data_IF_986873892995
#
_entry.id   IF_986873892995
#
_cell.length_a   1.000
_cell.length_b   1.000
_cell.length_c   1.000
_cell.angle_alpha   90.00
_cell.angle_beta   90.00
_cell.angle_gamma   90.00
#
_symmetry.space_group_name_H-M   'P 1'
#
loop_
_entity.id
_entity.type
_entity.pdbx_description
1 polymer ?
#
# COMPACT_ATOMS: atom_id res chain seq x y z
N UNK A 1 -13.84 54.27 -69.88
CA UNK A 1 -13.55 55.66 -69.09
C UNK A 1 -14.36 55.32 -67.62
N UNK A 2 -13.97 54.85 -66.58
CA UNK A 2 -13.65 55.21 -65.28
C UNK A 2 -12.78 54.80 -64.27
N UNK A 3 -12.27 56.01 -63.61
CA UNK A 3 -11.29 56.13 -63.41
C UNK A 3 -11.62 55.70 -61.39
N UNK A 4 -11.08 54.56 -61.40
CA UNK A 4 -11.26 53.66 -59.87
C UNK A 4 -11.11 54.88 -58.26
N UNK A 5 -11.66 55.36 -57.70
CA UNK A 5 -12.03 56.29 -57.01
C UNK A 5 -11.09 55.18 -55.76
N UNK A 6 -9.71 55.40 -55.62
CA UNK A 6 -8.79 55.37 -54.46
C UNK A 6 -8.74 56.34 -53.67
N UNK A 7 -9.73 56.40 -52.87
CA UNK A 7 -9.99 56.95 -51.62
C UNK A 7 -8.71 56.75 -50.56
N UNK A 8 -7.75 57.59 -50.74
CA UNK A 8 -6.84 58.22 -49.82
C UNK A 8 -7.63 57.78 -48.03
N UNK A 9 -7.64 57.11 -46.89
CA UNK A 9 -8.22 57.58 -45.84
C UNK A 9 -7.78 58.23 -44.79
N UNK A 10 -8.74 59.09 -44.45
CA UNK A 10 -8.19 60.51 -43.59
C UNK A 10 -7.67 59.72 -42.73
N UNK A 11 -6.68 61.29 -42.52
CA UNK A 11 -5.82 61.51 -41.33
C UNK A 11 -6.32 61.12 -39.83
N UNK A 12 -7.96 61.37 -39.58
CA UNK A 12 -8.38 61.30 -38.41
C UNK A 12 -8.44 59.14 -38.15
N UNK A 13 -9.07 58.60 -39.18
CA UNK A 13 -8.93 57.15 -39.27
C UNK A 13 -7.33 56.36 -39.02
N UNK A 14 -6.37 57.45 -39.60
CA UNK A 14 -4.97 56.52 -39.38
C UNK A 14 -4.65 56.67 -37.70
N UNK A 15 -4.97 58.21 -37.27
CA UNK A 15 -4.39 58.12 -35.91
C UNK A 15 -5.24 57.44 -35.01
N UNK A 16 -6.88 56.94 -34.96
CA UNK A 16 -7.26 56.03 -34.42
C UNK A 16 -6.89 54.92 -34.60
N UNK A 17 -6.51 54.13 -35.66
CA UNK A 17 -6.22 52.74 -35.94
C UNK A 17 -4.71 52.67 -34.68
N UNK A 18 -3.72 53.65 -34.74
CA UNK A 18 -2.51 54.00 -34.24
C UNK A 18 -3.33 53.87 -32.44
N UNK A 19 -3.96 54.39 -32.30
CA UNK A 19 -3.95 54.81 -30.69
C UNK A 19 -4.73 53.51 -30.38
N UNK A 20 -5.67 52.31 -31.09
CA UNK A 20 -6.24 51.25 -30.75
C UNK A 20 -5.16 50.29 -30.57
N UNK A 21 -4.12 49.88 -31.82
CA UNK A 21 -2.93 49.18 -31.61
C UNK A 21 -2.25 49.63 -30.57
N UNK A 22 -2.27 50.84 -29.79
CA UNK A 22 -1.12 51.01 -28.73
C UNK A 22 -1.94 50.61 -27.69
N UNK A 23 -3.12 50.73 -27.24
CA UNK A 23 -4.40 50.58 -26.42
C UNK A 23 -4.08 48.88 -26.46
N UNK A 24 -4.15 47.96 -26.99
CA UNK A 24 -4.01 46.59 -27.44
C UNK A 24 -2.81 45.82 -26.79
N UNK A 25 -1.42 46.79 -27.07
CA UNK A 25 -0.30 46.37 -27.16
C UNK A 25 -0.09 46.55 -25.40
N UNK A 26 -0.39 47.90 -24.82
CA UNK A 26 -0.30 48.04 -23.10
C UNK A 26 -1.57 47.37 -22.72
N UNK A 27 -2.56 46.17 -23.57
CA UNK A 27 -3.34 45.73 -22.79
C UNK A 27 -2.54 43.97 -22.45
N UNK A 28 -2.37 43.72 -23.89
CA UNK A 28 -1.86 42.49 -23.75
C UNK A 28 -0.24 42.33 -22.97
N UNK A 29 0.63 43.51 -22.80
CA UNK A 29 1.54 43.27 -21.85
C UNK A 29 1.18 43.50 -20.79
N UNK A 30 0.07 44.39 -19.71
CA UNK A 30 -0.42 44.12 -18.31
C UNK A 30 -0.83 42.44 -18.27
N UNK A 31 -1.83 42.43 -19.01
CA UNK A 31 -2.06 40.87 -19.26
C UNK A 31 -0.97 39.57 -19.06
N UNK A 32 0.17 39.72 -19.47
CA UNK A 32 1.12 39.04 -19.54
C UNK A 32 1.66 39.25 -18.25
N UNK A 33 2.00 40.57 -17.67
CA UNK A 33 2.85 40.37 -16.46
C UNK A 33 1.86 40.38 -15.31
N UNK A 34 0.35 40.30 -15.71
CA UNK A 34 -0.50 39.39 -14.34
C UNK A 34 -0.20 38.07 -14.63
N UNK A 35 -0.71 37.30 -15.46
CA UNK A 35 0.17 36.24 -15.97
C UNK A 35 0.97 35.75 -15.22
N UNK A 36 2.02 36.33 -15.54
CA UNK A 36 3.24 35.80 -15.01
C UNK A 36 3.55 36.10 -13.22
N UNK A 37 2.70 36.88 -12.77
CA UNK A 37 2.67 37.16 -11.43
C UNK A 37 1.97 36.08 -10.48
N UNK A 38 0.36 35.76 -11.23
CA UNK A 38 -0.35 34.90 -10.82
C UNK A 38 0.74 33.50 -10.87
N UNK A 39 1.26 32.78 -12.00
CA UNK A 39 2.22 31.83 -12.04
C UNK A 39 3.09 31.89 -11.15
N UNK A 40 3.80 32.88 -11.05
CA UNK A 40 5.03 32.62 -9.50
C UNK A 40 4.48 32.31 -8.13
N UNK A 41 3.30 32.81 -8.05
CA UNK A 41 2.49 32.82 -6.84
C UNK A 41 2.15 31.55 -6.54
N UNK A 42 1.52 30.65 -7.61
CA UNK A 42 1.22 29.38 -7.63
C UNK A 42 2.81 28.58 -7.16
N UNK A 43 3.27 28.73 -7.75
CA UNK A 43 4.82 28.29 -8.02
C UNK A 43 4.97 28.05 -6.30
N UNK A 44 5.11 28.97 -5.95
CA UNK A 44 5.87 29.22 -4.55
C UNK A 44 4.78 29.00 -3.21
N UNK A 45 3.28 28.81 -3.76
CA UNK A 45 2.67 28.21 -2.41
C UNK A 45 2.71 26.68 -2.75
N UNK A 46 3.59 25.59 -3.75
CA UNK A 46 3.54 24.87 -3.58
C UNK A 46 4.59 23.64 -2.99
N UNK A 47 5.29 24.05 -2.46
CA UNK A 47 6.70 24.54 -1.96
C UNK A 47 6.50 24.10 -0.55
N UNK A 48 5.41 24.03 0.01
CA UNK A 48 5.42 23.97 1.97
C UNK A 48 4.78 22.18 1.81
N UNK A 49 5.09 21.92 1.63
CA UNK A 49 4.87 20.14 1.54
C UNK A 49 6.45 20.08 2.93
N UNK A 50 5.94 19.77 4.14
CA UNK A 50 6.46 19.45 4.78
C UNK A 50 6.77 17.79 4.81
N UNK A 51 7.91 17.46 4.08
CA UNK A 51 8.05 16.28 3.72
C UNK A 51 9.33 15.51 5.51
N UNK A 52 8.46 15.59 6.19
CA UNK A 52 9.05 15.51 7.77
C UNK A 52 7.82 14.86 8.18
N UNK A 53 7.35 13.64 7.30
CA UNK A 53 6.30 12.95 8.35
C UNK A 53 6.99 12.51 9.94
N UNK A 54 6.50 13.06 10.95
CA UNK A 54 6.32 12.74 12.37
C UNK A 54 7.22 11.67 12.34
N UNK A 55 8.10 11.47 12.74
CA UNK A 55 9.37 10.45 12.93
C UNK A 55 8.72 9.89 14.38
N UNK A 56 7.75 10.00 15.10
CA UNK A 56 6.73 9.94 15.96
C UNK A 56 5.92 8.49 15.59
N UNK A 57 6.14 7.29 16.65
CA UNK A 57 5.45 5.86 16.21
C UNK A 57 4.33 6.46 16.16
N UNK A 58 3.11 6.11 15.05
CA UNK A 58 2.28 5.96 14.69
C UNK A 58 1.13 4.82 15.53
N UNK A 59 0.14 5.53 16.66
CA UNK A 59 -0.31 4.31 17.31
C UNK A 59 -1.32 3.55 16.55
N UNK A 60 -1.50 1.86 17.02
CA UNK A 60 -2.01 1.07 15.79
C UNK A 60 -3.52 0.69 17.29
N UNK A 61 -4.24 0.99 15.92
CA UNK A 61 -5.60 0.60 16.84
C UNK A 61 -5.97 -0.79 16.73
N UNK A 62 -5.97 -1.52 17.96
CA UNK A 62 -5.90 -2.97 18.67
C UNK A 62 -7.46 -3.18 19.25
N UNK A 63 -9.03 -2.29 19.18
CA UNK A 63 -9.77 -2.12 19.76
C UNK A 63 -10.21 -4.01 19.08
N UNK A 64 -10.47 -4.05 18.07
CA UNK A 64 -10.80 -5.63 17.51
C UNK A 64 -10.27 -6.72 18.35
N UNK A 65 -9.30 -6.56 18.79
CA UNK A 65 -8.68 -8.03 19.26
C UNK A 65 -8.87 -8.23 20.91
N UNK A 66 -9.00 -9.32 21.57
CA UNK A 66 -9.00 -9.94 22.50
C UNK A 66 -7.63 -9.25 23.80
N UNK A 67 -8.28 -9.09 25.15
CA UNK A 67 -7.63 -8.35 25.71
C UNK A 67 -6.05 -9.45 26.22
N UNK A 68 -4.97 -8.90 26.06
CA UNK A 68 -3.25 -10.17 26.68
C UNK A 68 -3.68 -9.58 28.38
N UNK A 69 -4.33 -8.65 29.00
CA UNK A 69 -3.67 -8.86 30.22
C UNK A 69 -2.65 -7.53 30.44
N UNK A 70 -2.05 -6.80 31.74
CA UNK A 70 -1.24 -5.79 31.78
C UNK A 70 0.01 -6.49 32.09
N UNK A 71 0.46 -7.61 32.19
CA UNK A 71 1.60 -8.82 32.62
C UNK A 71 2.15 -9.06 30.96
N UNK A 72 2.91 -8.80 30.55
CA UNK A 72 3.46 -9.18 29.52
C UNK A 72 3.74 -10.95 29.02
N UNK A 73 2.74 -11.27 27.93
CA UNK A 73 3.18 -12.57 27.71
C UNK A 73 4.15 -13.34 27.42
N UNK A 74 4.66 -14.30 27.40
CA UNK A 74 6.03 -15.06 27.03
C UNK A 74 5.78 -15.62 25.71
N UNK A 75 4.76 -15.48 24.96
CA UNK A 75 4.16 -16.26 23.76
C UNK A 75 3.27 -15.85 22.92
N UNK A 76 2.98 -15.57 21.64
CA UNK A 76 2.28 -14.85 21.18
C UNK A 76 0.34 -15.47 21.27
N UNK A 77 0.20 -14.37 21.64
CA UNK A 77 -1.20 -14.91 22.14
C UNK A 77 -2.29 -15.05 21.11
N UNK A 78 -1.89 -14.63 19.65
CA UNK A 78 -2.68 -14.59 18.49
C UNK A 78 -2.94 -15.58 17.35
N UNK A 79 -1.55 -16.38 18.10
CA UNK A 79 -1.42 -17.55 17.04
C UNK A 79 -2.88 -18.36 16.90
N UNK A 80 -3.42 -18.98 15.46
CA UNK A 80 -4.54 -19.29 15.25
C UNK A 80 -4.98 -20.48 16.10
N UNK A 81 -3.98 -21.50 16.53
CA UNK A 81 -4.19 -23.05 17.41
C UNK A 81 -4.98 -21.91 19.18
N UNK A 82 -4.12 -20.79 19.28
CA UNK A 82 -4.66 -20.41 20.57
C UNK A 82 -6.24 -18.72 20.38
N UNK A 83 -5.86 -18.48 19.70
CA UNK A 83 -6.58 -17.43 19.56
C UNK A 83 -8.10 -18.15 18.18
N UNK A 84 -8.09 -18.77 17.67
CA UNK A 84 -9.03 -19.46 16.75
C UNK A 84 -8.61 -18.30 15.55
N UNK A 85 -9.03 -18.69 14.36
CA UNK A 85 -8.97 -18.16 12.79
C UNK A 85 -9.03 -16.75 12.37
N UNK A 86 -10.35 -16.59 13.32
CA UNK A 86 -10.71 -15.24 12.95
C UNK A 86 -9.87 -14.20 13.87
N UNK A 87 -10.03 -14.53 15.06
CA UNK A 87 -8.84 -13.53 16.09
C UNK A 87 -7.51 -13.84 15.39
N UNK A 88 -6.86 -14.66 14.65
CA UNK A 88 -5.78 -14.64 14.02
C UNK A 88 -5.72 -14.02 12.94
N UNK A 89 -6.85 -13.88 11.59
CA UNK A 89 -6.64 -13.12 10.37
C UNK A 89 -7.19 -11.45 11.07
N UNK A 90 -7.56 -11.02 12.29
CA UNK A 90 -7.44 -9.99 12.61
C UNK A 90 -6.35 -9.20 12.87
N UNK A 91 -5.65 -10.11 13.37
CA UNK A 91 -4.22 -9.59 14.56
C UNK A 91 -3.58 -9.33 13.08
N UNK A 92 -3.34 -10.39 12.22
CA UNK A 92 -3.13 -10.42 10.75
C UNK A 92 -2.64 -9.01 9.99
N UNK A 93 -3.73 -8.71 9.70
CA UNK A 93 -4.49 -7.28 9.10
C UNK A 93 -4.21 -6.17 9.98
N UNK A 94 -4.23 -6.64 11.24
CA UNK A 94 -3.68 -5.05 12.32
C UNK A 94 -2.50 -4.67 12.54
N UNK A 95 -1.74 -6.00 12.30
CA UNK A 95 -0.26 -5.92 12.45
C UNK A 95 0.22 -5.60 11.31
N UNK A 96 -0.39 -5.63 10.13
CA UNK A 96 0.26 -5.42 9.23
C UNK A 96 0.54 -3.62 8.91
N UNK A 97 -1.03 -2.95 8.93
CA UNK A 97 -0.89 -1.71 9.46
C UNK A 97 0.40 -1.63 10.75
N UNK A 98 0.28 -1.79 11.56
CA UNK A 98 1.46 -1.56 12.26
C UNK A 98 2.55 -1.38 12.26
N UNK A 99 3.09 -2.85 11.48
CA UNK A 99 4.48 -2.96 11.28
C UNK A 99 4.73 -1.74 9.76
N UNK A 100 3.76 -1.22 8.97
CA UNK A 100 4.31 -0.65 8.03
C UNK A 100 4.65 0.73 8.46
N UNK A 101 3.75 0.96 9.30
CA UNK A 101 3.82 2.52 9.69
C UNK A 101 4.97 2.40 10.87
N UNK A 102 5.52 1.42 11.27
CA UNK A 102 6.34 1.73 12.55
C UNK A 102 7.51 0.86 12.28
N UNK A 103 7.81 -0.31 11.49
CA UNK A 103 8.95 -1.08 11.31
C UNK A 103 9.60 -1.05 10.08
N UNK A 104 8.33 -1.30 9.09
CA UNK A 104 8.89 -1.71 7.47
C UNK A 104 9.68 -0.50 6.77
N UNK A 105 10.37 0.66 7.34
CA UNK A 105 11.73 1.71 6.82
C UNK A 105 12.54 0.77 7.11
N UNK A 106 13.17 0.61 8.14
CA UNK A 106 13.94 -0.03 8.54
C UNK A 106 14.46 -1.72 8.36
N UNK A 107 12.99 -2.53 8.39
CA UNK A 107 13.29 -3.75 8.12
C UNK A 107 12.40 -4.70 6.98
N UNK A 108 12.34 -3.40 6.08
CA UNK A 108 11.84 -3.31 4.42
C UNK A 108 10.18 -3.95 4.83
N UNK A 109 9.67 -3.56 3.46
CA UNK A 109 8.02 -4.01 3.18
C UNK A 109 7.99 -5.89 3.10
N UNK A 110 6.85 -6.03 3.60
CA UNK A 110 6.51 -7.17 4.29
C UNK A 110 7.73 -8.36 4.87
N UNK A 111 8.42 -7.94 5.86
CA UNK A 111 9.67 -7.91 6.30
C UNK A 111 10.68 -8.39 5.84
N UNK A 112 10.59 -8.11 4.41
CA UNK A 112 12.03 -8.23 3.99
C UNK A 112 12.97 -7.59 3.68
N UNK A 113 13.81 -7.54 4.38
CA UNK A 113 15.02 -6.63 4.58
C UNK A 113 15.77 -6.25 2.86
N UNK A 114 16.30 -4.85 2.97
CA UNK A 114 16.82 -4.12 2.03
C UNK A 114 18.39 -4.12 2.55
N UNK A 115 19.10 -5.03 3.54
CA UNK A 115 20.27 -4.69 4.38
C UNK A 115 20.39 -3.34 5.41
N UNK A 116 18.94 -2.48 5.69
CA UNK A 116 19.46 -1.82 6.73
C UNK A 116 19.03 -2.83 8.03
N UNK A 117 18.24 -3.21 8.29
CA UNK A 117 18.00 -3.56 9.62
C UNK A 117 17.73 -5.42 9.30
N UNK A 118 18.09 -6.36 9.96
CA UNK A 118 17.80 -7.96 9.84
C UNK A 118 16.23 -8.21 9.36
N UNK A 119 16.45 -9.11 8.11
CA UNK A 119 15.38 -9.47 7.75
C UNK A 119 14.40 -10.13 8.83
N UNK A 120 13.14 -9.99 9.60
CA UNK A 120 12.45 -10.59 10.32
C UNK A 120 11.48 -12.06 10.07
N UNK A 121 11.63 -11.77 8.93
CA UNK A 121 10.59 -12.99 8.10
C UNK A 121 11.27 -14.72 9.18
N UNK A 122 12.34 -14.65 9.10
CA UNK A 122 13.31 -15.58 9.91
C UNK A 122 13.63 -15.96 11.21
N UNK A 123 12.58 -15.40 12.23
CA UNK A 123 12.36 -14.97 13.31
C UNK A 123 10.96 -16.13 13.94
N UNK A 124 11.62 -17.05 14.52
CA UNK A 124 11.36 -18.84 14.39
C UNK A 124 9.76 -18.28 15.26
N UNK A 125 8.42 -19.14 14.71
CA UNK A 125 7.38 -18.84 14.94
C UNK A 125 7.02 -19.74 16.49
N UNK A 126 7.98 -19.52 17.22
CA UNK A 126 8.21 -20.50 19.04
C UNK A 126 8.39 -19.33 19.95
N UNK A 127 8.68 -20.19 20.72
CA UNK A 127 8.71 -19.09 22.58
C UNK A 127 10.02 -18.76 22.41
N UNK A 128 11.36 -19.50 21.52
CA UNK A 128 12.63 -18.44 21.78
C UNK A 128 12.47 -17.24 21.03
N UNK A 129 11.68 -17.49 20.02
CA UNK A 129 11.82 -16.34 18.93
C UNK A 129 10.87 -15.40 19.24
N UNK A 130 9.81 -15.44 20.27
CA UNK A 130 8.65 -14.73 21.00
C UNK A 130 9.61 -13.50 22.28
N UNK A 131 10.93 -14.63 22.64
CA UNK A 131 11.22 -13.66 24.00
C UNK A 131 12.25 -12.77 23.44
N UNK A 132 12.77 -13.18 21.89
CA UNK A 132 13.22 -12.38 20.95
C UNK A 132 12.84 -10.99 20.98
N UNK A 133 11.62 -11.71 20.29
CA UNK A 133 10.52 -10.54 19.86
C UNK A 133 10.40 -9.85 20.67
N UNK A 134 9.94 -9.81 21.97
CA UNK A 134 9.24 -8.75 22.95
C UNK A 134 10.85 -8.39 23.30
N UNK A 135 12.02 -8.53 23.66
CA UNK A 135 13.12 -8.25 24.45
C UNK A 135 13.41 -6.96 23.53
N UNK A 136 13.16 -7.14 22.22
CA UNK A 136 13.96 -6.13 20.95
C UNK A 136 12.81 -4.68 20.60
N UNK A 137 11.72 -5.48 20.52
CA UNK A 137 10.02 -4.48 20.88
C UNK A 137 10.14 -3.81 22.23
N UNK A 138 10.50 -3.86 22.95
CA UNK A 138 10.09 -3.34 24.29
C UNK A 138 11.25 -2.33 24.52
N UNK A 139 12.24 -2.81 24.73
CA UNK A 139 13.73 -2.22 24.93
C UNK A 139 14.47 -1.73 23.61
N UNK A 140 14.22 -1.98 22.24
CA UNK A 140 14.67 -1.64 21.49
C UNK A 140 16.12 -2.19 21.13
N UNK A 141 17.51 -1.65 20.34
CA UNK A 141 18.69 -1.56 20.28
C UNK A 141 19.78 -0.54 20.48
N UNK A 142 20.37 -0.43 20.65
CA UNK A 142 21.49 0.71 21.04
C UNK A 142 22.76 0.17 21.31
N UNK A 143 23.23 1.06 20.63
CA UNK A 143 24.87 0.43 20.72
C UNK A 143 25.94 1.82 20.23
N UNK A 144 26.76 1.56 21.75
CA UNK A 144 27.85 3.02 21.98
C UNK A 144 27.06 4.36 22.06
N UNK A 145 25.76 4.05 22.84
CA UNK A 145 24.57 5.35 22.83
C UNK A 145 23.96 5.85 21.39
N UNK A 146 23.90 5.04 20.75
CA UNK A 146 23.27 5.25 19.28
C UNK A 146 22.03 4.56 19.40
N UNK A 147 20.95 5.08 19.51
CA UNK A 147 20.03 4.21 19.38
C UNK A 147 19.32 3.95 17.77
N UNK A 148 19.22 2.60 17.48
CA UNK A 148 19.58 1.55 16.23
C UNK A 148 18.24 1.52 15.91
N UNK A 149 17.54 0.73 16.96
CA UNK A 149 15.69 0.36 16.84
C UNK A 149 14.85 1.20 18.29
N UNK A 150 14.18 2.14 18.31
CA UNK A 150 13.57 2.78 19.47
C UNK A 150 12.79 1.40 20.11
N UNK A 151 12.54 1.26 21.65
CA UNK A 151 11.41 0.58 22.19
C UNK A 151 9.85 1.02 21.94
N UNK A 152 9.37 0.27 21.67
CA UNK A 152 7.76 0.83 21.63
C UNK A 152 7.10 0.21 22.55
N UNK A 153 7.25 -0.45 23.81
CA UNK A 153 6.85 -0.78 25.06
C UNK A 153 5.38 0.21 25.43
N UNK A 154 6.02 1.18 25.76
CA UNK A 154 5.08 2.25 26.47
C UNK A 154 4.42 3.04 25.13
N UNK A 155 5.28 2.88 24.09
CA UNK A 155 4.56 3.93 22.51
C UNK A 155 3.44 3.07 22.02
N UNK A 156 3.09 1.59 21.89
CA UNK A 156 2.41 0.78 21.18
C UNK A 156 1.61 0.20 22.10
N UNK A 157 2.57 -0.71 23.24
CA UNK A 157 1.87 -1.62 23.96
C UNK A 157 2.24 -2.80 23.28
N UNK A 158 1.25 -3.90 24.61
CA UNK A 158 1.53 -4.96 24.22
C UNK A 158 0.80 -5.86 23.16
N UNK A 159 -0.36 -5.45 23.19
CA UNK A 159 -1.52 -5.50 22.06
C UNK A 159 -0.93 -5.35 20.56
N UNK A 160 -0.65 -4.53 20.25
CA UNK A 160 0.13 -4.03 19.12
C UNK A 160 1.38 -4.88 19.00
N UNK A 161 2.11 -4.80 19.60
CA UNK A 161 3.54 -6.07 19.48
C UNK A 161 2.62 -7.47 18.74
N UNK A 162 2.36 -7.95 19.79
CA UNK A 162 1.64 -9.54 19.22
C UNK A 162 0.88 -9.54 18.09
N UNK A 163 0.16 -8.28 17.84
CA UNK A 163 -0.93 -8.37 16.00
C UNK A 163 0.77 -8.05 15.04
N UNK A 164 1.48 -7.17 15.19
CA UNK A 164 2.43 -6.85 14.32
C UNK A 164 3.45 -8.65 14.47
N UNK A 165 3.77 -9.29 15.65
CA UNK A 165 4.45 -10.65 16.08
C UNK A 165 3.91 -10.98 15.04
N UNK A 166 2.40 -11.50 14.80
CA UNK A 166 1.44 -12.78 14.03
C UNK A 166 1.46 -11.95 12.32
N UNK A 167 1.88 -10.73 11.95
CA UNK A 167 1.69 -10.87 11.12
C UNK A 167 3.07 -10.83 9.92
N UNK A 168 4.18 -10.84 11.33
CA UNK A 168 6.06 -11.38 10.81
C UNK A 168 5.79 -12.63 10.79
N UNK A 169 4.92 -13.15 11.86
CA UNK A 169 5.45 -14.85 11.60
C UNK A 169 4.40 -15.59 10.53
N UNK A 170 3.56 -14.41 9.76
CA UNK A 170 3.02 -15.44 8.40
C UNK A 170 3.29 -14.84 7.38
N UNK A 171 4.97 -14.10 7.18
CA UNK A 171 5.52 -14.29 5.90
C UNK A 171 6.01 -15.30 5.50
N UNK A 172 5.62 -15.15 4.25
CA UNK A 172 5.74 -16.23 2.43
C UNK A 172 8.13 -16.09 2.99
N UNK A 173 7.93 -17.73 3.43
CA UNK A 173 9.61 -18.08 2.73
C UNK A 173 10.08 -17.34 1.34
N UNK A 174 11.35 -17.30 1.49
CA UNK A 174 12.10 -17.01 0.11
C UNK A 174 11.83 -17.84 -0.73
N UNK A 175 10.98 -17.31 -2.06
CA UNK A 175 11.14 -18.31 -3.34
C UNK A 175 9.89 -18.90 -3.08
N UNK A 176 9.18 -19.40 -1.80
CA UNK A 176 7.92 -20.14 -1.48
C UNK A 176 6.66 -19.95 -2.52
N UNK A 177 6.31 -19.04 -3.35
CA UNK A 177 5.46 -19.07 -4.90
C UNK A 177 6.02 -19.38 -6.22
N UNK A 178 7.77 -19.33 -5.95
CA UNK A 178 8.35 -19.94 -7.37
C UNK A 178 7.68 -20.34 -8.59
N UNK A 179 7.73 -21.98 -7.89
CA UNK A 179 6.99 -22.92 -8.19
C UNK A 179 5.46 -23.04 -9.14
N UNK A 180 4.36 -21.72 -8.50
CA UNK A 180 3.50 -21.30 -8.43
C UNK A 180 2.93 -20.03 -9.42
N UNK A 181 3.93 -19.21 -10.10
CA UNK A 181 4.40 -18.21 -10.74
C UNK A 181 3.21 -17.99 -11.72
N UNK A 182 3.31 -19.04 -12.61
CA UNK A 182 3.09 -19.26 -13.89
C UNK A 182 1.53 -19.28 -13.66
N UNK A 183 1.34 -20.31 -13.07
CA UNK A 183 0.30 -20.61 -12.53
C UNK A 183 -1.21 -19.03 -12.37
N UNK A 184 -0.34 -18.91 -11.25
CA UNK A 184 -0.89 -17.86 -10.43
C UNK A 184 -1.04 -16.41 -11.14
N UNK A 185 -0.19 -16.34 -11.99
CA UNK A 185 -0.34 -15.15 -13.03
C UNK A 185 -1.30 -15.83 -14.39
N UNK A 186 -1.76 -16.65 -14.49
CA UNK A 186 -2.62 -16.94 -15.16
C UNK A 186 -4.30 -16.57 -14.60
N UNK A 187 -4.26 -17.30 -13.54
CA UNK A 187 -5.29 -16.94 -12.39
C UNK A 187 -5.74 -15.27 -12.47
N UNK A 188 -4.61 -14.55 -12.34
CA UNK A 188 -4.62 -13.34 -12.01
C UNK A 188 -5.00 -12.53 -13.47
N UNK A 189 -4.66 -12.33 -14.24
CA UNK A 189 -5.23 -12.54 -16.13
C UNK A 189 -6.31 -12.75 -16.27
N UNK A 190 -6.75 -13.56 -16.11
CA UNK A 190 -8.56 -14.20 -16.08
C UNK A 190 -9.46 -13.63 -15.00
N UNK A 191 -9.06 -13.66 -13.90
CA UNK A 191 -9.80 -12.36 -12.73
C UNK A 191 -9.99 -11.39 -13.44
N UNK A 192 -8.75 -10.69 -13.81
CA UNK A 192 -9.05 -9.55 -14.36
C UNK A 192 -9.86 -9.52 -15.66
N UNK A 193 -9.78 -9.91 -16.47
CA UNK A 193 -11.02 -9.93 -17.84
C UNK A 193 -12.26 -10.34 -17.21
N UNK A 194 -12.20 -11.18 -16.15
CA UNK A 194 -13.91 -11.03 -15.38
C UNK A 194 -14.22 -9.93 -14.69
N UNK A 195 -13.51 -9.18 -13.59
CA UNK A 195 -13.66 -7.88 -13.31
C UNK A 195 -13.83 -7.15 -13.99
N UNK A 196 -13.04 -6.72 -15.08
CA UNK A 196 -13.75 -6.12 -16.09
C UNK A 196 -14.82 -6.02 -16.85
N UNK A 197 -15.23 -7.69 -17.29
CA UNK A 197 -16.64 -7.92 -17.47
C UNK A 197 -17.93 -7.92 -16.81
N UNK A 198 -17.74 -7.62 -15.36
CA UNK A 198 -18.58 -7.39 -13.86
C UNK A 198 -18.93 -5.82 -14.04
N UNK A 199 -17.93 -4.92 -14.11
CA UNK A 199 -17.22 -3.39 -14.12
C UNK A 199 -18.42 -2.73 -15.22
N UNK A 200 -18.44 -3.89 -16.25
CA UNK A 200 -19.01 -3.54 -17.80
C UNK A 200 -20.40 -3.47 -17.59
N UNK A 201 -20.85 -4.34 -16.95
CA UNK A 201 -21.88 -5.08 -17.17
C UNK A 201 -22.42 -5.82 -18.03
N UNK A 202 -21.35 -6.36 -18.70
CA UNK A 202 -21.43 -7.75 -19.99
C UNK A 202 -21.20 -9.07 -19.88
N UNK A 203 -21.32 -9.35 -18.29
CA UNK A 203 -21.63 -10.66 -17.57
C UNK A 203 -22.36 -10.51 -16.07
N UNK A 204 -23.33 -11.35 -15.49
CA UNK A 204 -23.26 -11.34 -14.41
C UNK A 204 -22.49 -12.16 -13.54
N UNK A 205 -22.19 -12.00 -12.27
CA UNK A 205 -21.73 -12.77 -11.70
C UNK A 205 -21.78 -14.53 -12.08
N UNK A 206 -23.10 -15.02 -11.79
CA UNK A 206 -23.46 -16.15 -11.84
C UNK A 206 -23.21 -17.21 -13.33
N UNK A 207 -22.79 -16.08 -14.36
CA UNK A 207 -22.07 -16.43 -15.32
C UNK A 207 -20.76 -17.03 -15.29
N UNK A 208 -19.94 -16.75 -14.11
CA UNK A 208 -18.47 -16.75 -13.87
C UNK A 208 -18.73 -17.30 -12.85
N UNK A 209 -19.24 -17.61 -11.79
CA UNK A 209 -19.38 -18.20 -10.30
C UNK A 209 -18.49 -19.52 -10.74
N UNK A 210 -18.87 -20.45 -11.55
CA UNK A 210 -18.07 -21.79 -11.46
C UNK A 210 -16.43 -21.85 -12.10
N UNK A 211 -15.95 -20.88 -12.91
CA UNK A 211 -14.95 -20.73 -12.99
C UNK A 211 -13.97 -19.58 -12.06
N UNK A 212 -15.00 -19.24 -10.97
CA UNK A 212 -14.40 -18.40 -9.83
C UNK A 212 -14.24 -19.40 -8.77
N UNK A 213 -14.89 -20.06 -8.37
CA UNK A 213 -14.95 -21.20 -8.05
C UNK A 213 -13.78 -22.21 -7.81
N UNK A 214 -13.66 -22.45 -8.97
CA UNK A 214 -12.28 -23.70 -9.29
C UNK A 214 -11.31 -22.52 -9.45
N UNK A 215 -11.04 -21.39 -9.50
CA UNK A 215 -9.88 -20.33 -9.07
C UNK A 215 -10.02 -20.43 -7.75
N UNK A 216 -10.84 -20.00 -6.99
CA UNK A 216 -10.65 -20.36 -5.25
C UNK A 216 -10.20 -21.07 -5.23
N UNK A 217 -10.89 -22.68 -5.67
CA UNK A 217 -10.12 -24.14 -4.53
C UNK A 217 -8.75 -23.94 -5.48
N UNK A 218 -8.15 -23.26 -6.55
CA UNK A 218 -6.65 -23.55 -6.66
C UNK A 218 -5.91 -23.00 -6.03
N UNK A 219 -6.56 -21.72 -5.49
CA UNK A 219 -5.31 -20.58 -4.72
C UNK A 219 -5.49 -21.24 -3.58
N UNK A 220 -6.52 -22.06 -3.19
CA UNK A 220 -6.23 -21.95 -1.75
C UNK A 220 -5.42 -23.46 -1.66
N UNK A 221 -5.43 -24.19 -2.41
CA UNK A 221 -4.81 -25.63 -2.58
C UNK A 221 -2.78 -24.79 -2.70
N UNK A 222 -2.83 -23.85 -3.36
CA UNK A 222 -1.53 -23.25 -3.26
C UNK A 222 -1.18 -22.58 -2.07
N UNK A 223 -1.62 -21.49 -1.28
CA UNK A 223 -1.73 -21.36 -0.39
C UNK A 223 -1.47 -22.17 1.22
N UNK A 224 -2.03 -23.51 1.12
CA UNK A 224 -1.59 -24.46 1.75
C UNK A 224 -0.04 -25.07 1.73
N UNK A 225 0.28 -24.86 0.19
CA UNK A 225 1.93 -25.65 0.21
C UNK A 225 2.94 -24.41 -0.04
N UNK A 226 2.29 -22.74 0.79
CA UNK A 226 3.74 -21.70 0.86
C UNK A 226 3.94 -22.26 2.01
N UNK A 227 5.66 -22.17 2.73
CA UNK A 227 5.87 -22.37 3.57
C UNK A 227 6.00 -20.58 4.16
N UNK A 228 5.83 -20.61 5.58
CA UNK A 228 7.03 -19.66 5.65
C UNK A 228 8.24 -19.50 6.39
N UNK A 229 8.96 -18.17 6.31
CA UNK A 229 9.89 -18.26 7.17
C UNK A 229 10.52 -18.87 8.33
N UNK A 230 9.33 -18.28 9.17
CA UNK A 230 9.18 -18.47 10.35
C UNK A 230 9.41 -19.75 10.75
N UNK A 231 8.70 -20.86 10.15
CA UNK A 231 8.28 -21.75 10.93
C UNK A 231 7.02 -22.06 11.34
N UNK A 232 5.92 -20.94 10.91
CA UNK A 232 4.99 -21.05 11.36
C UNK A 232 3.68 -22.02 10.29
N UNK A 233 2.80 -22.41 10.79
CA UNK A 233 1.99 -23.34 9.82
C UNK A 233 1.13 -22.47 8.79
N UNK A 234 1.53 -21.58 8.39
CA UNK A 234 0.43 -20.94 7.40
C UNK A 234 1.15 -19.26 7.03
N UNK A 235 1.02 -19.70 6.01
CA UNK A 235 1.43 -17.74 4.77
C UNK A 235 0.39 -17.80 4.98
N UNK A 236 0.75 -15.81 5.40
CA UNK A 236 -0.05 -15.01 4.69
C UNK A 236 0.35 -14.01 3.42
N UNK A 237 0.17 -14.94 2.30
CA UNK A 237 0.58 -15.26 0.64
C UNK A 237 -0.22 -14.35 -0.13
N UNK A 238 0.10 -13.87 -1.26
CA UNK A 238 -1.15 -13.40 -2.77
C UNK A 238 -1.83 -14.63 -2.75
N UNK A 239 -1.80 -15.92 -2.88
CA UNK A 239 -2.53 -16.80 -3.18
C UNK A 239 -3.48 -16.99 -1.66
N UNK A 240 -3.41 -16.80 -0.52
CA UNK A 240 -3.95 -17.18 0.79
C UNK A 240 -5.16 -15.89 0.94
N UNK A 241 -4.45 -14.47 0.41
CA UNK A 241 -4.92 -12.91 0.27
C UNK A 241 -6.33 -13.21 -0.51
N UNK A 242 -5.85 -14.07 -1.87
CA UNK A 242 -6.84 -13.96 -2.86
C UNK A 242 -8.03 -14.68 -2.94
N UNK A 243 -8.14 -15.83 -2.30
CA UNK A 243 -8.62 -16.89 -2.36
C UNK A 243 -10.02 -16.09 -1.27
N UNK A 244 -9.27 -15.91 -0.19
CA UNK A 244 -10.31 -15.24 0.82
C UNK A 244 -11.02 -13.78 0.13
N UNK A 245 -10.54 -13.32 -0.66
CA UNK A 245 -11.35 -12.10 -1.23
C UNK A 245 -12.91 -12.51 -2.28
N UNK A 246 -12.53 -13.80 -2.69
CA UNK A 246 -13.25 -14.48 -3.75
C UNK A 246 -14.26 -14.91 -2.69
N UNK A 247 -15.73 -13.77 -2.49
CA UNK A 247 -16.69 -14.06 -1.56
C UNK A 247 -18.05 -13.94 -2.43
N UNK A 248 -18.17 -14.27 -3.58
CA UNK A 248 -19.18 -14.32 -5.04
C UNK A 248 -19.53 -12.86 -4.95
N UNK A 249 -18.63 -11.96 -5.30
CA UNK A 249 -19.04 -10.65 -5.14
C UNK A 249 -17.87 -10.14 -6.67
N UNK A 250 -18.79 -8.92 -7.18
CA UNK A 250 -17.21 -8.31 -8.12
C UNK A 250 -16.22 -7.56 -7.92
N UNK A 251 -16.73 -6.71 -6.20
CA UNK A 251 -15.23 -6.39 -5.57
C UNK A 251 -14.54 -7.48 -5.10
N UNK A 252 -14.76 -8.63 -4.63
CA UNK A 252 -14.20 -9.38 -4.19
C UNK A 252 -13.15 -10.40 -5.44
N UNK A 253 -13.77 -10.49 -6.08
CA UNK A 253 -13.02 -10.63 -7.62
C UNK A 253 -12.06 -9.85 -8.07
N UNK A 254 -12.54 -8.26 -7.94
CA UNK A 254 -11.19 -7.09 -8.43
C UNK A 254 -9.72 -7.13 -7.17
N UNK A 255 -10.60 -7.34 -6.03
CA UNK A 255 -9.57 -7.78 -4.61
C UNK A 255 -8.57 -8.72 -4.70
N UNK A 256 -9.08 -9.71 -5.17
CA UNK A 256 -8.52 -11.03 -5.30
C UNK A 256 -7.45 -10.90 -6.46
N UNK A 257 -7.48 -10.16 -7.83
CA UNK A 257 -7.03 -9.68 -8.78
C UNK A 257 -5.62 -8.73 -8.51
N UNK A 258 -6.07 -7.93 -7.49
CA UNK A 258 -4.99 -6.59 -7.29
C UNK A 258 -4.06 -7.77 -5.67
N UNK A 259 -4.26 -8.07 -5.43
CA UNK A 259 -3.49 -9.43 -4.03
C UNK A 259 -2.71 -10.07 -5.07
N UNK A 260 -3.11 -11.09 -6.18
CA UNK A 260 -2.28 -11.35 -6.96
C UNK A 260 -1.64 -10.49 -7.70
N UNK A 261 -1.87 -9.13 -8.17
CA UNK A 261 -0.81 -8.58 -8.74
C UNK A 261 0.23 -7.58 -8.02
N UNK A 262 0.13 -7.32 -7.13
CA UNK A 262 0.82 -6.70 -5.83
C UNK A 262 1.99 -8.01 -5.30
N UNK A 263 1.28 -9.27 -5.26
CA UNK A 263 2.04 -10.19 -4.79
C UNK A 263 2.90 -11.10 -5.58
N UNK A 264 2.58 -10.98 -7.18
CA UNK A 264 3.59 -11.60 -8.02
C UNK A 264 4.64 -10.73 -8.38
N UNK A 265 4.34 -9.43 -8.26
CA UNK A 265 5.46 -8.37 -8.43
C UNK A 265 6.52 -8.23 -7.24
N UNK A 266 6.53 -8.69 -6.64
CA UNK A 266 7.26 -8.63 -5.71
C UNK A 266 8.66 -10.27 -5.71
N UNK A 267 7.97 -11.10 -6.13
CA UNK A 267 8.48 -12.42 -6.36
C UNK A 267 9.62 -12.62 -7.97
N UNK A 268 9.52 -11.22 -8.74
CA UNK A 268 10.00 -10.94 -9.79
C UNK A 268 11.07 -10.37 -9.74
#
# INVERSE_FOLDING_TARGET
>A
MELDHFQRPKAPEIAAKTIQTITEIKRRRSMKTKYLITFLAVVFTTSQTFGHADVAPQPVNTDALPDVGEEWREENPYRAETAGEEVWKTAIEIGASGYNQNCARCHGLEAVSGGLAPDLRYLEANLDGDEWYTERYRNGYTVNGITKMPGYDELLGQKAAWAIRTYIETRPDDGALDDFLDQLATIRDDLKKIAERLVAGTAAYADISAKVDTYKAVLREVANQVSTASGAPAADSAASRAYTALDASAEGVAKATEFLTVGLSVAQ
#
